data_IF_569894315807
#
_entry.id   IF_569894315807
#
_cell.length_a   1.000
_cell.length_b   1.000
_cell.length_c   1.000
_cell.angle_alpha   90.00
_cell.angle_beta   90.00
_cell.angle_gamma   90.00
#
_symmetry.space_group_name_H-M   'P 1'
#
loop_
_entity.id
_entity.type
_entity.pdbx_description
1 polymer ?
#
# COMPACT_ATOMS: atom_id res chain seq x y z
N UNK A 1 2.11 26.30 33.73
CA UNK A 1 1.74 24.99 34.36
C UNK A 1 1.03 24.50 32.79
N UNK A 2 -0.14 24.92 32.98
CA UNK A 2 -1.36 24.45 31.55
C UNK A 2 -0.12 24.26 30.09
N UNK A 3 0.43 25.23 29.81
CA UNK A 3 0.95 25.71 28.60
C UNK A 3 2.55 24.28 28.58
N UNK A 4 3.17 24.44 30.08
CA UNK A 4 3.98 23.51 29.89
C UNK A 4 3.55 21.58 29.81
N UNK A 5 2.32 21.11 29.90
CA UNK A 5 1.51 20.21 29.96
C UNK A 5 1.29 19.78 28.33
N UNK A 6 0.85 21.11 27.87
CA UNK A 6 0.39 20.79 26.03
C UNK A 6 1.69 20.89 25.43
N UNK A 7 3.07 21.45 26.00
CA UNK A 7 4.20 21.27 25.18
C UNK A 7 4.44 20.15 25.31
N UNK A 8 4.63 19.15 26.39
CA UNK A 8 4.90 17.43 26.44
C UNK A 8 4.14 16.84 25.79
N UNK A 9 2.69 17.34 25.87
CA UNK A 9 1.80 16.30 25.30
C UNK A 9 1.87 16.21 23.57
N UNK A 10 2.49 17.84 22.89
CA UNK A 10 3.00 17.83 21.58
C UNK A 10 4.23 17.64 21.49
N UNK A 11 5.20 17.31 21.97
CA UNK A 11 6.21 17.06 21.61
C UNK A 11 6.10 15.50 21.97
N UNK A 12 5.12 14.82 22.90
CA UNK A 12 5.78 13.39 23.06
C UNK A 12 4.38 12.74 21.82
N UNK A 13 3.64 13.72 21.43
CA UNK A 13 2.36 12.93 21.20
C UNK A 13 1.22 11.80 22.06
N UNK A 14 1.45 11.96 22.67
CA UNK A 14 1.23 10.72 24.02
C UNK A 14 -0.21 11.70 24.50
N UNK A 15 -1.29 11.22 24.18
CA UNK A 15 -2.24 11.68 24.70
C UNK A 15 -2.76 11.33 26.31
N UNK A 16 -3.47 11.86 27.03
CA UNK A 16 -4.31 11.49 28.62
C UNK A 16 -4.43 9.79 28.60
N UNK A 17 -4.97 9.27 28.29
CA UNK A 17 -5.39 8.19 28.17
C UNK A 17 -4.49 7.10 27.91
N UNK A 18 -3.36 7.69 26.82
CA UNK A 18 -2.05 5.96 26.66
C UNK A 18 -1.06 6.56 27.36
N UNK A 19 -0.72 7.92 27.94
CA UNK A 19 -0.07 8.39 29.45
C UNK A 19 -0.17 7.17 30.92
N UNK A 20 -1.48 7.12 30.96
CA UNK A 20 -1.91 6.54 32.12
C UNK A 20 -2.65 4.76 32.06
N UNK A 21 -2.18 4.23 30.26
CA UNK A 21 -2.76 3.13 30.11
C UNK A 21 -1.63 2.10 30.56
N UNK A 22 -2.32 1.25 31.33
CA UNK A 22 -1.52 0.25 31.78
C UNK A 22 -0.24 0.51 33.03
N UNK A 23 -0.70 1.61 33.74
CA UNK A 23 0.12 2.18 34.89
C UNK A 23 -0.18 1.61 35.88
N UNK A 24 0.63 0.64 36.99
CA UNK A 24 0.35 0.25 38.25
C UNK A 24 0.23 0.97 39.26
N UNK A 25 1.20 2.14 39.19
CA UNK A 25 1.74 3.51 39.88
C UNK A 25 0.98 4.60 39.77
N UNK A 26 -0.51 4.40 39.36
CA UNK A 26 -1.17 5.70 39.37
C UNK A 26 -1.68 5.91 40.10
N UNK A 27 -1.75 7.41 40.66
CA UNK A 27 -2.30 8.11 41.72
C UNK A 27 -3.62 7.68 41.86
N UNK A 28 -4.08 7.46 42.95
CA UNK A 28 -5.87 7.28 43.56
C UNK A 28 -6.36 8.74 43.07
N UNK A 29 -7.27 8.44 42.60
CA UNK A 29 -8.17 9.41 41.76
C UNK A 29 -8.02 10.05 40.64
N UNK A 30 -7.03 9.76 39.82
CA UNK A 30 -6.24 10.32 38.65
C UNK A 30 -6.87 9.56 37.65
N UNK A 31 -7.54 10.57 37.03
CA UNK A 31 -8.35 9.65 35.29
C UNK A 31 -7.78 10.72 34.32
N UNK A 32 -7.40 9.90 33.14
CA UNK A 32 -7.52 10.91 32.13
C UNK A 32 -8.44 11.58 31.76
N UNK A 33 -9.79 11.72 31.98
CA UNK A 33 -10.69 12.90 32.46
C UNK A 33 -10.18 14.33 33.17
N UNK A 34 -9.62 13.91 34.05
CA UNK A 34 -8.69 14.76 35.01
C UNK A 34 -7.96 15.88 34.26
N UNK A 35 -6.36 14.94 33.48
CA UNK A 35 -5.80 15.12 32.22
C UNK A 35 -6.32 15.89 31.69
N UNK A 36 -6.89 15.90 30.84
CA UNK A 36 -7.58 16.58 29.76
C UNK A 36 -8.51 17.60 30.41
N UNK A 37 -9.33 17.93 31.54
CA UNK A 37 -9.70 19.25 32.29
C UNK A 37 -8.49 20.01 32.51
N UNK A 38 -7.10 19.33 32.70
CA UNK A 38 -6.50 20.30 33.06
C UNK A 38 -5.59 20.97 31.73
N UNK A 39 -5.24 19.93 30.67
CA UNK A 39 -5.11 21.00 29.29
C UNK A 39 -6.14 21.30 28.65
N UNK A 40 -7.58 21.12 29.07
CA UNK A 40 -8.30 22.45 28.35
C UNK A 40 -8.55 23.86 29.20
N UNK A 41 -7.75 23.86 30.20
CA UNK A 41 -8.10 24.78 31.63
C UNK A 41 -9.43 25.06 32.17
N UNK A 42 -10.24 24.21 32.20
CA UNK A 42 -11.43 24.08 33.04
C UNK A 42 -11.11 23.52 34.00
N UNK A 43 -9.87 23.12 34.80
CA UNK A 43 -9.93 22.69 36.27
C UNK A 43 -8.52 23.76 36.80
N UNK A 44 -8.78 24.90 37.73
CA UNK A 44 -8.13 25.64 38.35
C UNK A 44 -6.90 25.57 39.22
N UNK A 45 -7.57 24.33 40.31
CA UNK A 45 -6.54 23.46 41.29
C UNK A 45 -6.21 22.02 40.71
N UNK A 46 -4.98 21.46 40.92
CA UNK A 46 -4.15 20.19 40.60
C UNK A 46 -3.49 19.97 41.85
N UNK A 47 -3.82 18.91 42.13
CA UNK A 47 -3.35 18.33 43.68
C UNK A 47 -1.67 18.16 42.67
N UNK A 48 -0.61 18.97 44.16
CA UNK A 48 0.84 18.24 43.29
C UNK A 48 1.32 17.24 43.01
N UNK A 49 1.10 16.16 43.78
CA UNK A 49 1.55 15.18 43.62
C UNK A 49 0.61 14.45 42.01
N UNK A 50 -0.01 14.71 41.90
CA UNK A 50 -0.63 14.51 40.62
C UNK A 50 -0.22 15.17 39.40
N UNK A 51 0.64 16.21 39.20
CA UNK A 51 0.70 16.92 38.93
C UNK A 51 2.15 16.32 38.44
N UNK A 52 2.70 15.97 39.61
CA UNK A 52 4.10 15.63 39.37
C UNK A 52 4.55 14.08 38.86
N UNK A 53 3.63 13.18 39.32
CA UNK A 53 3.57 12.20 38.60
C UNK A 53 3.26 12.16 37.01
N UNK A 54 2.51 13.15 36.71
CA UNK A 54 1.99 13.54 34.86
C UNK A 54 3.63 13.96 34.17
N UNK A 55 3.92 14.88 35.00
CA UNK A 55 4.80 15.51 34.26
C UNK A 55 6.48 14.41 34.00
N UNK A 56 6.44 14.12 35.20
CA UNK A 56 7.34 12.80 35.39
C UNK A 56 7.45 11.62 34.01
N UNK A 57 6.04 10.90 34.07
CA UNK A 57 5.71 10.23 33.16
C UNK A 57 5.60 10.98 31.96
N UNK A 58 5.59 12.14 31.28
CA UNK A 58 5.95 12.73 30.02
C UNK A 58 7.25 13.19 29.55
N UNK A 59 7.87 13.16 30.56
CA UNK A 59 9.43 13.63 30.51
C UNK A 59 10.28 12.38 30.34
N UNK A 60 9.50 10.92 30.73
CA UNK A 60 9.66 9.78 30.49
C UNK A 60 10.02 9.16 29.47
N UNK A 61 9.07 9.78 28.59
CA UNK A 61 8.78 9.64 27.10
C UNK A 61 9.61 10.33 25.93
N UNK A 62 9.77 9.68 24.72
CA UNK A 62 9.99 9.77 23.64
C UNK A 62 9.65 11.40 23.24
N UNK A 63 10.74 12.17 22.81
CA UNK A 63 10.35 13.08 22.42
C UNK A 63 10.56 12.78 21.03
N UNK A 64 9.13 13.35 20.04
CA UNK A 64 9.27 13.17 18.74
C UNK A 64 8.97 14.85 17.76
N UNK A 65 9.41 14.76 16.63
CA UNK A 65 9.53 15.72 15.82
C UNK A 65 8.51 15.64 15.42
N UNK A 66 7.17 16.66 15.10
CA UNK A 66 6.15 16.84 14.24
C UNK A 66 6.19 17.87 13.00
N UNK A 67 6.00 17.25 12.12
CA UNK A 67 5.39 18.19 10.86
C UNK A 67 4.55 18.86 10.23
N UNK A 68 4.31 19.86 9.46
CA UNK A 68 3.13 20.21 8.74
C UNK A 68 2.65 19.32 7.50
N UNK A 69 1.31 18.67 6.95
CA UNK A 69 1.70 18.15 5.74
C UNK A 69 1.04 19.55 4.87
N UNK A 70 2.09 19.89 3.78
CA UNK A 70 1.78 20.68 2.84
C UNK A 70 1.24 20.22 1.70
N UNK A 71 1.59 20.79 0.75
CA UNK A 71 0.87 20.40 -0.30
C UNK A 71 1.68 19.58 -1.31
N UNK A 72 2.93 20.41 -1.07
CA UNK A 72 4.11 19.54 -2.02
C UNK A 72 4.55 17.88 -1.43
N UNK A 73 4.47 17.89 0.06
CA UNK A 73 4.71 16.89 0.71
C UNK A 73 3.86 15.73 0.46
N UNK A 74 2.42 16.13 0.48
CA UNK A 74 0.99 15.58 -0.04
C UNK A 74 1.07 15.27 -1.78
N UNK A 75 1.80 15.58 -2.64
CA UNK A 75 2.16 15.45 -4.24
C UNK A 75 2.68 14.27 -4.01
N UNK A 76 4.25 14.77 -3.26
CA UNK A 76 5.51 13.22 -3.67
C UNK A 76 4.40 12.05 -3.00
N UNK A 77 3.72 11.94 -1.76
CA UNK A 77 2.72 11.05 -1.59
C UNK A 77 2.16 10.14 -2.26
N UNK A 78 1.27 11.40 -3.13
CA UNK A 78 0.17 10.76 -4.04
C UNK A 78 0.86 10.15 -5.02
N UNK A 79 2.36 10.72 -5.89
CA UNK A 79 3.13 10.06 -6.71
C UNK A 79 4.01 9.39 -6.68
N UNK A 80 3.95 8.64 -5.25
CA UNK A 80 4.81 7.24 -5.09
C UNK A 80 3.49 6.45 -5.12
N UNK A 81 2.28 6.31 -4.17
CA UNK A 81 0.86 6.06 -4.77
C UNK A 81 0.41 5.46 -5.59
N UNK A 82 0.68 6.59 -6.77
CA UNK A 82 -0.13 6.35 -7.86
C UNK A 82 1.21 5.33 -8.83
N UNK A 83 2.71 5.77 -8.45
CA UNK A 83 3.83 4.88 -9.35
C UNK A 83 3.53 3.66 -9.32
N UNK A 84 3.54 3.32 -7.42
CA UNK A 84 3.94 1.61 -6.97
C UNK A 84 2.12 0.56 -6.84
N UNK A 85 1.06 1.81 -7.09
CA UNK A 85 -0.31 1.71 -6.99
C UNK A 85 -0.30 0.01 -5.52
N UNK A 86 0.79 1.04 -4.29
CA UNK A 86 0.65 0.04 -3.41
C UNK A 86 -0.17 0.65 -1.69
N UNK A 87 -1.10 0.56 -1.93
CA UNK A 87 -1.85 1.30 -0.60
C UNK A 87 -1.40 1.04 0.48
N UNK A 88 -1.65 2.16 1.69
CA UNK A 88 -0.99 1.77 2.89
C UNK A 88 -1.19 0.35 4.11
N UNK A 89 -2.47 -0.53 4.14
CA UNK A 89 -1.93 -1.75 4.27
C UNK A 89 -0.91 -2.61 3.57
N UNK A 90 -0.86 -3.01 2.34
CA UNK A 90 0.04 -3.66 1.85
C UNK A 90 1.33 -3.12 2.29
N UNK A 91 1.61 -1.88 2.26
CA UNK A 91 3.21 -0.98 2.35
C UNK A 91 3.51 -1.59 3.66
N UNK A 92 2.32 -1.75 4.84
CA UNK A 92 2.71 -1.88 6.09
C UNK A 92 2.75 -3.60 6.59
N UNK A 93 2.31 -4.41 5.64
CA UNK A 93 2.49 -5.86 6.32
C UNK A 93 3.42 -6.53 6.36
N UNK A 94 4.64 -6.32 5.70
CA UNK A 94 5.92 -7.28 5.46
C UNK A 94 7.01 -6.03 6.40
N UNK A 95 6.65 -5.44 6.93
CA UNK A 95 7.64 -4.01 7.59
C UNK A 95 8.14 -4.74 8.76
N UNK A 96 9.38 -4.96 8.64
CA UNK A 96 10.83 -5.30 9.59
C UNK A 96 11.03 -3.24 10.05
N UNK A 97 11.24 -3.29 11.45
CA UNK A 97 11.44 -1.68 12.01
C UNK A 97 10.46 -0.66 11.78
N UNK A 98 9.08 -1.23 11.60
CA UNK A 98 8.05 -0.32 11.90
C UNK A 98 8.02 0.79 13.04
N UNK A 99 7.92 1.98 12.79
CA UNK A 99 7.98 3.24 13.70
C UNK A 99 6.77 2.97 15.05
N UNK A 100 7.10 3.06 15.61
CA UNK A 100 5.79 3.18 17.02
C UNK A 100 4.80 4.09 16.58
N UNK A 101 3.86 3.61 16.90
CA UNK A 101 2.38 4.10 16.82
C UNK A 101 1.91 4.44 14.86
N UNK A 102 3.06 4.51 14.02
CA UNK A 102 2.57 4.02 12.26
C UNK A 102 1.56 3.08 12.21
N UNK A 103 -0.18 3.55 11.72
CA UNK A 103 -0.75 2.56 11.53
C UNK A 103 -1.26 2.78 9.88
N UNK A 104 -2.12 1.61 9.03
CA UNK A 104 -2.55 2.06 8.09
C UNK A 104 -2.81 3.54 7.87
N UNK A 105 -4.16 3.44 8.76
CA UNK A 105 -5.16 4.62 8.65
C UNK A 105 -4.65 6.04 8.80
N UNK A 106 -3.34 6.39 9.38
CA UNK A 106 -2.86 7.34 9.10
C UNK A 106 -2.32 7.91 8.41
N UNK A 107 -1.58 6.89 7.36
CA UNK A 107 -0.91 7.30 6.22
C UNK A 107 -2.31 7.35 5.05
N UNK A 108 -3.47 6.74 5.41
CA UNK A 108 -4.63 6.98 4.53
C UNK A 108 -5.10 8.19 5.20
N UNK A 109 -4.99 8.91 5.96
CA UNK A 109 -5.15 10.06 6.67
C UNK A 109 -4.13 11.42 6.03
N UNK A 110 -3.39 10.71 6.07
CA UNK A 110 -2.43 12.00 5.05
C UNK A 110 -2.95 12.31 3.63
N UNK A 111 -2.88 11.06 2.90
CA UNK A 111 -3.03 11.15 1.46
C UNK A 111 -4.72 11.68 1.46
N UNK A 112 -5.61 11.51 2.15
CA UNK A 112 -6.78 12.11 2.23
C UNK A 112 -7.08 13.58 2.67
N UNK A 113 -5.88 14.05 2.61
CA UNK A 113 -5.66 15.24 3.56
C UNK A 113 -6.49 15.58 4.96
N UNK A 114 -6.70 14.45 5.57
CA UNK A 114 -7.87 14.77 7.21
C UNK A 114 -6.89 15.34 7.95
N UNK A 115 -5.65 13.87 8.14
CA UNK A 115 -4.58 15.13 8.95
C UNK A 115 -3.77 15.60 8.57
N UNK A 116 -3.50 17.32 8.82
CA UNK A 116 -2.68 18.43 8.77
C UNK A 116 -1.13 18.16 9.00
N UNK A 117 -0.85 17.09 10.12
CA UNK A 117 0.48 17.12 10.68
C UNK A 117 0.76 15.49 10.70
N UNK A 118 2.34 15.07 10.79
CA UNK A 118 2.96 14.00 10.61
C UNK A 118 3.94 13.93 11.54
N UNK A 119 4.31 12.50 12.09
CA UNK A 119 5.88 12.48 12.74
C UNK A 119 6.83 12.54 11.41
N UNK A 120 7.67 13.17 11.94
CA UNK A 120 9.12 13.13 10.82
C UNK A 120 9.38 11.62 10.39
N UNK A 121 9.77 10.81 11.54
CA UNK A 121 10.04 9.90 11.84
C UNK A 121 9.00 8.85 10.65
N UNK A 122 7.93 8.69 11.08
CA UNK A 122 6.57 8.24 10.24
C UNK A 122 6.76 8.50 8.59
N UNK A 123 6.58 9.88 8.39
CA UNK A 123 7.08 10.11 7.08
C UNK A 123 8.06 9.67 6.33
N UNK A 124 9.43 10.07 7.22
CA UNK A 124 10.63 9.26 6.49
C UNK A 124 10.70 7.68 6.17
N UNK A 125 10.11 6.84 7.31
CA UNK A 125 9.44 5.84 6.65
C UNK A 125 9.10 5.40 5.85
N UNK A 126 7.93 6.00 5.70
CA UNK A 126 6.75 5.51 4.55
C UNK A 126 7.61 6.17 3.01
N UNK A 127 7.99 7.22 2.97
CA UNK A 127 8.70 7.72 1.68
C UNK A 127 9.79 6.76 1.76
N UNK A 128 11.00 5.95 2.60
CA UNK A 128 11.85 5.33 2.18
C UNK A 128 11.54 4.01 1.78
N UNK A 129 10.16 3.51 1.76
CA UNK A 129 9.41 2.18 1.97
C UNK A 129 8.95 2.37 0.56
N UNK A 130 8.17 3.42 0.10
CA UNK A 130 7.38 3.24 -0.93
C UNK A 130 8.46 3.87 -2.39
N UNK A 131 9.89 4.28 -1.66
CA UNK A 131 10.10 4.67 -2.76
C UNK A 131 11.69 3.19 -3.12
N UNK A 132 11.19 2.41 -2.48
CA UNK A 132 11.83 0.90 -2.36
C UNK A 132 11.31 -0.09 -3.25
N UNK A 133 9.72 0.38 -3.37
CA UNK A 133 9.15 -0.46 -4.02
C UNK A 133 9.04 -0.16 -5.84
N UNK A 134 9.37 -1.00 -6.87
CA UNK A 134 9.77 -1.17 -7.99
C UNK A 134 8.17 -0.05 -8.67
N UNK A 135 8.02 0.99 -9.60
CA UNK A 135 6.85 0.61 -10.52
C UNK A 135 5.89 0.01 -10.68
N UNK A 136 4.88 0.05 -10.68
CA UNK A 136 4.07 -0.78 -11.05
C UNK A 136 3.73 -1.04 -12.12
N UNK A 137 4.55 -1.52 -12.77
CA UNK A 137 4.81 -1.91 -14.71
C UNK A 137 3.57 -2.35 -14.84
N UNK A 138 2.10 -1.95 -14.96
CA UNK A 138 1.34 -2.67 -15.19
C UNK A 138 0.84 -4.28 -14.70
N UNK A 139 1.31 -4.31 -13.43
CA UNK A 139 0.74 -5.88 -12.45
C UNK A 139 -0.51 -5.59 -11.97
N UNK A 140 -1.64 -5.45 -13.22
CA UNK A 140 -3.02 -6.19 -12.84
C UNK A 140 -2.44 -7.80 -12.49
N UNK A 141 -2.23 -7.78 -11.08
CA UNK A 141 -1.89 -8.94 -10.83
C UNK A 141 -1.92 -10.16 -11.90
N UNK A 142 -0.73 -10.77 -12.60
CA UNK A 142 -0.18 -11.22 -12.96
C UNK A 142 -0.46 -12.72 -12.26
N UNK A 143 -1.59 -12.90 -11.97
CA UNK A 143 -2.13 -14.46 -11.23
C UNK A 143 -1.15 -15.23 -11.76
N UNK A 144 -0.73 -15.94 -10.45
CA UNK A 144 0.33 -16.72 -10.25
C UNK A 144 0.81 -17.68 -11.21
N UNK A 145 0.83 -17.77 -12.36
CA UNK A 145 0.87 -18.59 -13.66
C UNK A 145 0.88 -17.96 -15.15
N UNK A 146 0.26 -16.17 -14.88
CA UNK A 146 0.41 -16.13 -16.04
C UNK A 146 1.48 -15.12 -16.90
N UNK A 147 2.07 -14.87 -17.85
CA UNK A 147 2.92 -13.97 -18.49
C UNK A 147 2.39 -13.18 -19.56
N UNK A 148 2.76 -12.21 -19.39
CA UNK A 148 2.54 -10.89 -20.53
C UNK A 148 2.81 -11.30 -21.73
N UNK A 149 1.74 -10.80 -22.57
CA UNK A 149 1.82 -11.46 -23.99
C UNK A 149 2.73 -10.14 -24.36
N UNK A 150 4.15 -10.01 -25.06
CA UNK A 150 5.39 -9.16 -25.63
C UNK A 150 4.43 -8.98 -26.76
N UNK A 151 4.36 -7.14 -27.38
CA UNK A 151 4.34 -6.84 -28.76
C UNK A 151 5.32 -8.23 -30.16
N UNK A 152 6.52 -8.14 -29.48
CA UNK A 152 7.06 -9.49 -30.60
C UNK A 152 6.24 -10.43 -30.75
N UNK A 153 5.63 -11.12 -29.48
CA UNK A 153 4.46 -12.77 -29.40
C UNK A 153 3.55 -11.81 -30.17
N UNK A 154 2.67 -11.03 -30.01
CA UNK A 154 1.33 -10.73 -30.67
C UNK A 154 1.59 -10.07 -32.46
N UNK A 155 2.39 -9.72 -32.76
CA UNK A 155 3.23 -9.54 -34.67
C UNK A 155 3.64 -11.10 -34.53
N UNK A 156 3.90 -12.03 -33.96
CA UNK A 156 4.20 -13.12 -34.16
C UNK A 156 3.26 -13.87 -34.73
N UNK A 157 2.03 -14.40 -33.44
CA UNK A 157 0.18 -14.71 -33.52
C UNK A 157 0.00 -14.10 -35.22
N UNK A 158 0.04 -12.69 -35.45
CA UNK A 158 -0.39 -12.06 -36.61
C UNK A 158 -0.32 -12.69 -37.90
N UNK A 159 1.63 -12.58 -37.74
CA UNK A 159 2.33 -13.66 -39.05
C UNK A 159 1.67 -14.85 -38.80
N UNK A 160 2.05 -15.78 -37.86
CA UNK A 160 1.53 -17.15 -38.53
C UNK A 160 -0.15 -17.10 -38.58
N UNK A 161 -0.86 -16.54 -38.37
CA UNK A 161 -2.41 -15.85 -38.74
C UNK A 161 -2.51 -16.05 -40.42
N UNK A 162 -1.64 -14.67 -40.79
CA UNK A 162 -1.65 -14.37 -42.13
C UNK A 162 -1.16 -15.51 -43.61
N UNK A 163 0.31 -15.96 -42.59
CA UNK A 163 0.34 -16.84 -43.66
C UNK A 163 0.38 -18.44 -43.55
N UNK A 164 -0.39 -19.29 -42.71
CA UNK A 164 -1.50 -19.84 -42.45
C UNK A 164 -2.42 -19.53 -43.42
N UNK A 165 -3.45 -18.62 -43.37
CA UNK A 165 -4.72 -18.50 -43.82
C UNK A 165 -5.69 -18.74 -42.66
N UNK A 166 -5.34 -19.76 -41.57
CA UNK A 166 -6.39 -20.58 -40.30
C UNK A 166 -6.12 -19.23 -39.34
N UNK A 167 -7.71 -18.96 -39.10
CA UNK A 167 -8.26 -18.05 -38.17
C UNK A 167 -8.02 -18.77 -36.67
N UNK A 168 -8.56 -18.65 -35.32
CA UNK A 168 -8.08 -19.13 -34.47
C UNK A 168 -9.50 -20.46 -34.21
N UNK A 169 -10.97 -20.50 -35.24
CA UNK A 169 -11.53 -21.01 -34.64
C UNK A 169 -11.15 -22.28 -35.26
N UNK A 170 -10.52 -22.17 -36.88
CA UNK A 170 -10.65 -23.15 -37.59
C UNK A 170 -8.59 -24.16 -37.04
N UNK A 171 -7.85 -22.82 -36.30
CA UNK A 171 -6.90 -23.67 -35.43
C UNK A 171 -7.13 -24.60 -34.46
N UNK A 172 -8.25 -24.51 -33.62
CA UNK A 172 -8.65 -24.98 -32.24
C UNK A 172 -9.47 -26.17 -32.83
N UNK A 173 -9.78 -26.50 -34.32
CA UNK A 173 -11.17 -27.41 -34.53
C UNK A 173 -10.24 -28.63 -34.75
N UNK A 174 -10.52 -29.54 -34.10
CA UNK A 174 -10.35 -30.75 -33.67
C UNK A 174 -9.26 -30.76 -32.61
N UNK A 175 -9.05 -29.80 -31.72
CA UNK A 175 -7.68 -30.05 -31.03
C UNK A 175 -8.35 -30.19 -29.38
N UNK A 176 -8.06 -32.03 -29.41
CA UNK A 176 -8.40 -32.76 -28.25
C UNK A 176 -7.66 -32.34 -27.26
N UNK A 177 -6.42 -32.65 -27.57
CA UNK A 177 -5.47 -32.32 -26.52
C UNK A 177 -4.91 -30.19 -26.50
N UNK A 178 -5.96 -29.75 -26.34
CA UNK A 178 -6.03 -28.29 -25.69
C UNK A 178 -5.59 -28.09 -24.60
N UNK A 179 -4.59 -27.13 -23.64
CA UNK A 179 -4.72 -26.84 -22.41
C UNK A 179 -6.50 -26.23 -21.88
N UNK A 180 -6.29 -26.38 -21.14
CA UNK A 180 -7.80 -25.97 -19.97
C UNK A 180 -7.49 -24.78 -19.85
N UNK A 181 -9.12 -24.22 -20.52
CA UNK A 181 -9.15 -22.65 -20.54
C UNK A 181 -8.85 -22.35 -21.61
N UNK A 182 -8.21 -22.76 -22.58
CA UNK A 182 -7.93 -22.69 -24.17
C UNK A 182 -8.92 -22.54 -24.83
N UNK A 183 -9.05 -21.62 -25.91
CA UNK A 183 -10.32 -21.74 -26.80
C UNK A 183 -10.17 -20.71 -27.83
N UNK A 184 -10.92 -20.94 -29.28
CA UNK A 184 -10.49 -19.38 -30.41
C UNK A 184 -11.12 -18.10 -29.63
N UNK A 185 -11.84 -18.01 -29.19
CA UNK A 185 -12.31 -16.21 -28.39
C UNK A 185 -10.82 -16.05 -27.59
N UNK A 186 -10.29 -16.82 -26.88
CA UNK A 186 -9.55 -16.19 -25.99
C UNK A 186 -8.28 -15.91 -26.93
N UNK A 187 -8.00 -17.05 -27.68
CA UNK A 187 -6.49 -16.39 -28.85
C UNK A 187 -7.10 -14.58 -29.55
N UNK A 188 -8.51 -15.12 -29.75
CA UNK A 188 -8.86 -13.79 -30.60
C UNK A 188 -8.82 -12.42 -30.25
N UNK A 189 -8.83 -12.74 -28.27
CA UNK A 189 -8.45 -11.43 -27.10
C UNK A 189 -6.82 -11.57 -27.47
N UNK A 190 -5.79 -12.33 -27.40
CA UNK A 190 -4.63 -12.11 -27.23
C UNK A 190 -4.53 -11.74 -28.78
N UNK A 191 -4.89 -11.58 -30.08
CA UNK A 191 -4.22 -10.97 -31.62
C UNK A 191 -5.05 -9.69 -31.47
N UNK A 192 -6.40 -9.37 -30.52
CA UNK A 192 -6.84 -7.69 -30.76
C UNK A 192 -6.71 -7.00 -29.45
N UNK A 193 -5.48 -7.25 -28.64
CA UNK A 193 -4.91 -7.24 -27.52
C UNK A 193 -5.87 -6.69 -26.26
N UNK A 194 -7.65 -7.10 -26.42
CA UNK A 194 -7.96 -7.33 -25.32
C UNK A 194 -8.02 -8.03 -23.98
N UNK A 195 -7.23 -9.12 -24.07
CA UNK A 195 -6.37 -10.41 -23.31
C UNK A 195 -4.59 -9.57 -23.28
N UNK A 196 -4.21 -9.39 -22.39
CA UNK A 196 -2.74 -8.74 -22.45
C UNK A 196 -1.94 -9.94 -21.49
N UNK A 197 -2.68 -11.14 -21.00
CA UNK A 197 -1.72 -12.19 -20.38
C UNK A 197 -2.55 -13.31 -21.15
N UNK A 198 -1.18 -14.29 -20.91
CA UNK A 198 -1.71 -15.67 -21.40
C UNK A 198 -1.00 -16.75 -20.39
N UNK A 199 -0.93 -17.96 -20.09
CA UNK A 199 -0.70 -19.29 -19.61
C UNK A 199 0.68 -19.67 -20.55
N UNK A 200 2.17 -19.29 -19.85
CA UNK A 200 2.91 -20.26 -20.68
C UNK A 200 2.78 -21.01 -22.03
N UNK A 201 2.10 -22.20 -20.74
CA UNK A 201 1.97 -23.33 -21.25
C UNK A 201 0.90 -22.94 -22.13
N UNK A 202 -0.40 -22.01 -22.61
CA UNK A 202 -1.06 -22.06 -23.41
C UNK A 202 -0.35 -21.38 -24.50
N UNK A 203 0.18 -20.26 -24.54
CA UNK A 203 0.75 -19.71 -25.56
C UNK A 203 1.63 -20.47 -26.65
N UNK A 204 2.42 -21.41 -25.96
CA UNK A 204 3.48 -22.25 -26.48
C UNK A 204 2.54 -23.15 -27.47
N UNK A 205 1.68 -24.31 -26.89
CA UNK A 205 0.79 -24.62 -27.77
C UNK A 205 0.21 -23.69 -28.92
N UNK A 206 -0.07 -22.69 -29.01
CA UNK A 206 -0.49 -22.03 -30.15
C UNK A 206 0.21 -21.85 -31.02
N UNK A 207 1.38 -21.18 -30.47
CA UNK A 207 2.38 -21.17 -31.55
C UNK A 207 2.83 -22.49 -32.27
N UNK A 208 3.29 -23.57 -31.22
CA UNK A 208 3.28 -24.87 -31.50
C UNK A 208 2.23 -25.48 -33.01
N UNK A 209 0.87 -25.60 -32.57
CA UNK A 209 0.17 -25.79 -33.30
C UNK A 209 -0.14 -24.93 -34.72
N UNK A 210 0.01 -23.03 -34.64
CA UNK A 210 -0.28 -22.98 -35.74
C UNK A 210 1.03 -22.71 -36.85
N UNK A 211 2.28 -23.57 -36.13
CA UNK A 211 3.72 -23.33 -36.82
C UNK A 211 3.63 -25.03 -37.69
N UNK A 212 2.71 -25.96 -36.77
CA UNK A 212 2.12 -27.30 -37.78
C UNK A 212 1.33 -27.05 -39.01
N UNK A 213 0.39 -26.12 -39.42
CA UNK A 213 -0.01 -26.11 -40.13
C UNK A 213 0.49 -24.86 -41.42
N UNK A 214 1.45 -24.70 -41.33
CA UNK A 214 2.04 -24.23 -42.53
C UNK A 214 2.70 -25.27 -43.33
N UNK A 215 2.07 -24.76 -44.85
CA UNK A 215 2.48 -25.82 -45.75
C UNK A 215 1.18 -26.46 -46.06
N UNK A 216 0.41 -26.41 -45.05
CA UNK A 216 -1.03 -27.47 -45.32
C UNK A 216 -2.52 -26.85 -46.20
N UNK A 217 -1.99 -26.16 -46.96
CA UNK A 217 -2.96 -25.35 -47.88
C UNK A 217 -3.87 -25.95 -48.44
#
# INVERSE_FOLDING_TARGET
MIETLKSYREKTGVGSVALLKNQSDCPENLTPRHIKSWLEGRLISVPPEHLKYVLGRWEALPVFEFGKITEDILDVLKEHWHRTKVGPVPLLKDAAAKPEGLRPHIIAAWLDGRSRSYRKDHLKYVLERWSALPDALNTRRVLSGYAEITPAQRDRLHELKNRTGFGPNALMRGAKDAPRGLGSGKIWGWLDGTIKTAKPEQLAYVFTRWESLIGKK
#
